data_IF_067412312372
#
_entry.id   IF_067412312372
#
_cell.length_a   1.000
_cell.length_b   1.000
_cell.length_c   1.000
_cell.angle_alpha   90.00
_cell.angle_beta   90.00
_cell.angle_gamma   90.00
#
_symmetry.space_group_name_H-M   'P 1'
#
loop_
_entity.id
_entity.type
_entity.pdbx_description
1 polymer ?
#
# COMPACT_ATOMS: atom_id res chain seq x y z
N UNK A 1 21.94 3.93 12.86
CA UNK A 1 23.34 4.49 13.04
C UNK A 1 24.07 4.00 14.81
N UNK A 2 24.37 2.75 14.76
CA UNK A 2 24.90 2.76 16.02
C UNK A 2 25.90 3.98 16.81
N UNK A 3 26.75 4.40 15.74
CA UNK A 3 27.90 5.68 16.25
C UNK A 3 26.76 6.56 17.00
N UNK A 4 26.02 7.37 15.70
CA UNK A 4 24.94 8.34 16.12
C UNK A 4 24.26 7.89 17.21
N UNK A 5 23.80 7.04 17.23
CA UNK A 5 22.87 6.43 18.84
C UNK A 5 23.77 6.98 19.99
N UNK A 6 24.93 6.51 20.05
CA UNK A 6 26.11 6.86 21.37
C UNK A 6 26.35 8.17 21.14
N UNK A 7 26.50 8.51 20.80
CA UNK A 7 26.72 10.40 20.36
C UNK A 7 25.33 10.86 20.94
N UNK A 8 24.21 10.79 20.42
CA UNK A 8 23.21 11.58 20.91
C UNK A 8 22.99 10.80 22.63
N UNK A 9 22.61 9.43 22.96
CA UNK A 9 22.90 9.07 24.65
C UNK A 9 23.79 9.93 25.59
N UNK A 10 25.26 9.77 24.95
CA UNK A 10 26.11 11.19 25.77
C UNK A 10 25.59 12.16 25.91
N UNK A 11 25.33 13.10 24.76
CA UNK A 11 24.43 14.43 25.06
C UNK A 11 23.77 14.45 25.81
N UNK A 12 22.44 13.74 26.03
CA UNK A 12 21.46 14.04 26.42
C UNK A 12 21.77 12.97 27.67
N UNK A 13 22.07 12.40 28.66
CA UNK A 13 22.51 11.70 29.82
C UNK A 13 23.85 12.11 29.98
N UNK A 14 24.49 11.71 29.58
CA UNK A 14 26.21 11.74 30.03
C UNK A 14 26.00 13.15 31.17
N UNK A 15 25.80 13.90 30.82
CA UNK A 15 25.79 15.07 31.72
C UNK A 15 24.71 15.17 32.93
N UNK A 16 23.82 14.75 32.69
CA UNK A 16 22.44 14.85 33.42
C UNK A 16 22.17 14.30 34.47
N UNK A 17 22.69 12.72 33.87
CA UNK A 17 22.68 11.70 34.97
C UNK A 17 24.14 11.38 35.38
N UNK A 18 25.08 11.92 34.82
CA UNK A 18 26.23 11.51 35.44
C UNK A 18 27.19 10.55 34.89
N UNK A 19 26.29 9.57 33.79
CA UNK A 19 27.08 8.24 33.48
C UNK A 19 27.91 8.69 31.70
N UNK A 20 28.81 7.50 32.34
CA UNK A 20 30.26 8.10 31.27
C UNK A 20 29.98 8.05 30.09
N UNK A 21 30.70 8.19 29.47
CA UNK A 21 30.55 7.57 28.04
C UNK A 21 30.84 6.16 27.72
N UNK A 22 31.87 5.51 28.09
CA UNK A 22 32.34 4.34 28.47
C UNK A 22 30.91 3.69 28.92
N UNK A 23 30.66 3.54 29.96
CA UNK A 23 29.20 3.04 30.29
C UNK A 23 27.90 3.25 29.22
N UNK A 24 27.85 4.41 28.43
CA UNK A 24 26.55 4.56 27.37
C UNK A 24 27.07 3.66 26.19
N UNK A 25 28.03 3.56 26.16
CA UNK A 25 28.80 2.79 24.58
C UNK A 25 28.65 1.30 25.47
N UNK A 26 28.96 0.61 26.46
CA UNK A 26 28.94 -0.55 26.73
C UNK A 26 27.20 -1.13 26.45
N UNK A 27 26.25 -0.26 26.78
CA UNK A 27 24.99 -0.25 27.57
C UNK A 27 24.34 -0.05 26.26
N UNK A 28 24.91 0.60 24.71
CA UNK A 28 24.12 0.54 23.70
C UNK A 28 25.00 -0.59 22.70
N UNK A 29 26.07 -0.91 22.80
CA UNK A 29 26.23 -2.11 22.71
C UNK A 29 26.09 -3.44 23.37
N UNK A 30 25.36 -3.73 24.63
CA UNK A 30 25.08 -5.09 24.76
C UNK A 30 23.68 -4.88 24.44
N UNK A 31 22.67 -3.70 23.89
CA UNK A 31 21.30 -3.49 23.62
C UNK A 31 21.44 -3.78 22.17
N UNK A 32 22.16 -3.60 21.11
CA UNK A 32 22.17 -4.25 19.75
C UNK A 32 22.63 -5.41 19.25
N UNK A 33 23.63 -6.13 20.73
CA UNK A 33 23.86 -7.48 20.47
C UNK A 33 22.44 -8.45 21.23
N UNK A 34 21.63 -7.77 21.95
CA UNK A 34 20.73 -8.60 22.71
C UNK A 34 19.44 -8.45 21.53
N UNK A 35 19.04 -7.17 20.83
CA UNK A 35 18.14 -7.16 19.56
C UNK A 35 18.42 -8.55 18.27
N UNK A 36 20.21 -8.39 18.06
CA UNK A 36 19.84 -9.15 17.08
C UNK A 36 19.85 -10.93 17.49
N UNK A 37 20.59 -11.21 19.13
CA UNK A 37 20.29 -12.29 19.88
C UNK A 37 18.63 -12.81 19.74
N UNK A 38 17.39 -12.25 20.18
CA UNK A 38 15.79 -12.17 19.68
C UNK A 38 15.37 -12.40 18.52
N UNK A 39 16.19 -11.58 17.50
CA UNK A 39 16.24 -11.91 16.02
C UNK A 39 16.50 -13.05 15.58
N UNK A 40 17.68 -13.88 16.47
CA UNK A 40 17.98 -14.72 15.63
C UNK A 40 17.44 -15.99 16.43
N UNK A 41 16.84 -16.01 17.86
CA UNK A 41 15.67 -16.97 18.24
C UNK A 41 14.91 -16.71 17.95
N UNK A 42 14.00 -15.89 17.25
CA UNK A 42 13.12 -16.16 16.09
C UNK A 42 12.78 -16.35 15.27
N UNK A 43 14.14 -16.24 13.92
CA UNK A 43 14.53 -17.22 13.03
C UNK A 43 14.06 -18.71 13.35
N UNK A 44 15.49 -19.07 14.24
CA UNK A 44 15.52 -20.71 14.59
C UNK A 44 14.80 -21.36 15.11
N UNK A 45 13.36 -20.53 15.91
CA UNK A 45 11.86 -21.04 16.53
C UNK A 45 11.32 -21.17 15.03
N UNK A 46 11.29 -19.85 14.53
CA UNK A 46 10.71 -20.09 12.83
C UNK A 46 11.00 -21.61 12.00
N UNK A 47 12.20 -21.35 11.77
CA UNK A 47 12.79 -22.72 11.26
C UNK A 47 12.23 -24.19 11.94
N UNK A 48 12.24 -24.03 13.53
CA UNK A 48 11.34 -25.61 13.72
C UNK A 48 10.38 -25.42 13.98
N UNK A 49 9.68 -24.68 13.14
CA UNK A 49 8.27 -24.50 12.93
C UNK A 49 8.13 -25.27 11.28
N UNK A 50 9.23 -24.41 10.58
CA UNK A 50 8.58 -24.77 8.80
C UNK A 50 9.51 -26.09 8.97
N UNK A 51 10.43 -26.27 9.65
CA UNK A 51 11.29 -27.84 9.30
C UNK A 51 9.63 -29.32 9.97
N UNK A 52 9.13 -28.76 10.87
CA UNK A 52 7.89 -29.59 11.41
C UNK A 52 6.70 -29.80 10.33
N UNK A 53 6.26 -28.53 9.78
CA UNK A 53 5.66 -28.56 8.71
C UNK A 53 5.48 -29.71 7.83
N UNK A 54 6.89 -29.02 7.14
CA UNK A 54 7.70 -30.13 5.88
C UNK A 54 7.31 -31.64 6.42
N UNK A 55 7.88 -32.20 7.49
CA UNK A 55 7.57 -33.50 8.18
C UNK A 55 6.29 -33.94 8.04
N UNK A 56 5.18 -33.54 9.26
CA UNK A 56 4.25 -33.61 9.28
C UNK A 56 3.34 -33.39 8.10
N UNK A 57 3.57 -32.32 7.45
CA UNK A 57 2.68 -32.08 6.72
C UNK A 57 1.16 -31.44 6.91
N UNK A 58 1.25 -30.49 8.06
CA UNK A 58 0.43 -29.60 9.03
C UNK A 58 0.41 -28.33 8.21
N UNK A 59 -0.24 -27.72 8.65
CA UNK A 59 -0.57 -26.18 7.63
C UNK A 59 -0.47 -25.36 8.74
N UNK A 60 0.27 -24.48 8.20
CA UNK A 60 0.96 -23.10 9.57
C UNK A 60 -0.04 -22.19 9.26
N UNK A 61 -0.20 -20.95 9.96
CA UNK A 61 -0.83 -19.68 9.97
C UNK A 61 0.43 -19.31 10.01
N UNK A 62 1.04 -18.14 9.06
CA UNK A 62 1.06 -17.03 8.93
C UNK A 62 1.05 -15.89 9.77
N UNK A 63 1.06 -15.58 10.96
CA UNK A 63 0.26 -14.11 11.80
C UNK A 63 1.39 -12.88 11.26
N UNK A 64 0.44 -11.71 10.95
CA UNK A 64 1.24 -10.43 10.47
C UNK A 64 0.80 -9.39 10.66
N UNK A 65 0.91 -8.29 11.20
CA UNK A 65 0.91 -7.17 11.55
C UNK A 65 1.52 -6.56 11.85
N UNK A 66 0.95 -5.06 12.94
CA UNK A 66 1.57 -4.24 13.34
C UNK A 66 2.67 -4.85 14.62
N UNK A 67 3.70 -4.07 15.00
CA UNK A 67 4.32 -4.53 16.13
C UNK A 67 3.26 -4.35 17.57
N UNK A 68 2.69 -2.79 17.35
CA UNK A 68 1.47 -2.57 18.05
C UNK A 68 0.26 -3.92 18.42
N UNK A 69 0.15 -4.65 17.33
CA UNK A 69 -0.53 -5.88 17.92
C UNK A 69 -0.19 -7.50 18.44
N UNK A 70 0.87 -7.02 19.23
CA UNK A 70 1.54 -8.32 19.81
C UNK A 70 1.12 -7.68 21.38
N UNK A 71 0.93 -6.37 21.74
CA UNK A 71 0.09 -5.65 23.00
C UNK A 71 -1.17 -6.39 23.54
N UNK A 72 -1.14 -6.79 24.29
CA UNK A 72 -2.58 -7.80 24.92
C UNK A 72 -3.70 -7.08 24.96
N UNK A 73 -3.31 -5.43 25.71
CA UNK A 73 -4.71 -4.64 25.46
C UNK A 73 -5.19 -4.31 23.97
N UNK A 74 -4.45 -4.48 23.49
CA UNK A 74 -4.54 -4.30 21.44
C UNK A 74 -4.99 -5.43 20.94
N UNK A 75 -4.35 -6.46 21.19
CA UNK A 75 -4.92 -7.92 20.59
C UNK A 75 -6.47 -8.58 20.91
N UNK A 76 -6.45 -8.19 21.80
CA UNK A 76 -7.76 -8.51 22.59
C UNK A 76 -7.69 -10.54 22.65
N UNK A 77 -6.50 -11.14 22.83
CA UNK A 77 -6.47 -12.86 23.08
C UNK A 77 -6.36 -13.16 21.51
N UNK A 78 -6.55 -12.56 20.96
CA UNK A 78 -6.53 -13.37 19.80
C UNK A 78 -5.25 -14.16 19.21
N UNK A 79 -4.48 -13.79 19.67
CA UNK A 79 -3.16 -15.37 19.33
C UNK A 79 -3.32 -16.58 20.02
N UNK A 80 -3.91 -16.47 21.37
CA UNK A 80 -4.21 -17.23 22.31
C UNK A 80 -5.66 -17.92 21.57
N UNK A 81 -6.44 -17.34 21.06
CA UNK A 81 -7.44 -17.89 20.67
C UNK A 81 -7.09 -18.97 19.33
N UNK A 82 -6.04 -18.40 18.61
CA UNK A 82 -5.21 -18.84 17.33
C UNK A 82 -4.38 -20.24 17.73
N UNK A 83 -3.58 -20.13 18.58
CA UNK A 83 -3.34 -20.91 19.32
C UNK A 83 -3.72 -22.48 20.18
N UNK A 84 -5.15 -21.96 20.14
CA UNK A 84 -6.04 -23.24 20.92
C UNK A 84 -6.86 -23.86 19.90
N UNK A 85 -6.53 -23.95 18.64
CA UNK A 85 -6.53 -24.78 17.48
C UNK A 85 -5.53 -25.39 17.03
N UNK A 86 -4.53 -25.33 18.07
CA UNK A 86 -3.14 -26.06 17.87
C UNK A 86 -2.59 -26.17 16.68
N UNK A 87 -2.44 -24.91 15.40
CA UNK A 87 -1.82 -24.87 14.64
C UNK A 87 -0.78 -24.51 14.55
N UNK A 88 0.45 -24.82 13.72
CA UNK A 88 1.88 -23.89 13.89
C UNK A 88 1.81 -22.51 13.51
N UNK A 89 2.40 -21.51 14.07
CA UNK A 89 2.19 -20.50 14.19
C UNK A 89 3.74 -20.10 13.65
N UNK A 90 3.69 -19.01 12.78
CA UNK A 90 4.96 -17.92 11.95
C UNK A 90 4.56 -16.43 12.26
N UNK A 91 5.38 -15.97 12.53
CA UNK A 91 5.59 -14.24 12.43
C UNK A 91 6.26 -13.94 11.46
N UNK A 92 6.02 -12.55 10.77
CA UNK A 92 6.18 -12.71 9.76
C UNK A 92 7.46 -11.71 9.88
N UNK A 93 8.72 -11.51 10.72
CA UNK A 93 9.73 -11.55 11.48
C UNK A 93 10.72 -12.54 11.35
N UNK A 94 10.02 -13.96 11.52
CA UNK A 94 10.59 -15.20 11.40
C UNK A 94 10.84 -15.70 10.36
N UNK A 95 10.38 -15.11 9.12
CA UNK A 95 10.86 -15.25 7.63
C UNK A 95 11.49 -14.03 6.63
N UNK A 96 11.20 -12.98 7.50
CA UNK A 96 11.79 -11.98 6.83
C UNK A 96 12.81 -12.28 5.82
N UNK A 97 14.08 -12.90 6.59
CA UNK A 97 15.44 -13.27 6.31
C UNK A 97 15.55 -13.70 5.06
N UNK A 98 14.67 -14.58 4.70
CA UNK A 98 14.33 -15.90 3.94
C UNK A 98 14.02 -14.92 2.66
N UNK A 99 14.56 -15.01 1.32
CA UNK A 99 14.45 -14.93 -0.18
C UNK A 99 13.42 -15.02 -0.53
N UNK A 100 12.35 -14.20 -1.32
CA UNK A 100 11.13 -14.30 -1.54
C UNK A 100 11.67 -13.88 -3.44
N UNK A 101 10.64 -14.31 -4.24
CA UNK A 101 10.62 -14.06 -5.54
C UNK A 101 10.48 -12.62 -5.77
N UNK A 102 11.06 -12.08 -6.76
CA UNK A 102 10.59 -10.19 -6.59
C UNK A 102 9.59 -10.42 -7.36
N UNK A 103 8.76 -9.26 -7.01
CA UNK A 103 7.12 -9.06 -7.53
C UNK A 103 7.09 -7.40 -7.63
N UNK A 104 7.09 -6.79 -8.98
CA UNK A 104 6.61 -5.90 -9.05
C UNK A 104 5.35 -4.84 -8.13
N UNK A 105 5.41 -4.56 -7.21
CA UNK A 105 4.62 -3.44 -6.07
C UNK A 105 3.52 -2.73 -6.69
N UNK A 106 2.40 -2.53 -7.33
CA UNK A 106 1.34 -1.92 -7.55
C UNK A 106 1.25 -0.36 -6.62
N UNK A 107 2.13 -0.53 -5.46
CA UNK A 107 2.33 1.03 -4.67
C UNK A 107 3.42 0.99 -4.31
N UNK A 108 4.21 2.04 -4.08
CA UNK A 108 5.39 2.44 -3.59
C UNK A 108 5.86 2.09 -2.84
N UNK A 109 7.11 1.04 -2.10
CA UNK A 109 6.89 0.39 -1.13
C UNK A 109 8.17 1.54 -0.49
N UNK A 110 8.10 1.72 0.23
CA UNK A 110 8.81 3.29 1.70
C UNK A 110 8.33 2.85 2.81
N UNK A 111 8.09 1.76 3.48
CA UNK A 111 7.78 1.77 4.81
C UNK A 111 8.16 0.81 5.19
N UNK A 112 9.43 0.50 6.19
CA UNK A 112 9.54 -1.14 6.84
C UNK A 112 8.42 -1.99 6.74
N UNK A 113 7.57 -1.57 7.91
CA UNK A 113 6.70 -2.57 8.22
C UNK A 113 5.91 -3.26 7.29
N UNK A 114 5.22 -2.08 6.51
CA UNK A 114 4.61 -2.69 5.16
C UNK A 114 5.46 -3.15 3.83
N UNK A 115 6.44 -3.18 3.92
CA UNK A 115 8.06 -4.16 2.74
C UNK A 115 7.83 -5.81 4.27
N UNK A 116 7.76 -5.89 5.17
CA UNK A 116 7.94 -7.20 5.80
C UNK A 116 6.00 -7.22 5.42
N UNK A 117 5.13 -6.78 5.37
CA UNK A 117 3.64 -7.73 4.92
C UNK A 117 3.86 -7.77 3.89
N UNK A 118 4.52 -7.22 2.45
CA UNK A 118 4.59 -7.55 1.29
C UNK A 118 5.53 -9.13 0.86
N UNK A 119 6.44 -8.77 1.67
CA UNK A 119 7.05 -9.89 1.64
C UNK A 119 6.84 -11.43 2.43
N UNK A 120 5.90 -10.96 3.63
CA UNK A 120 5.32 -11.95 4.15
C UNK A 120 4.08 -13.17 2.98
N UNK A 121 3.70 -11.76 2.55
CA UNK A 121 2.60 -12.06 1.51
C UNK A 121 3.06 -13.56 -0.06
N UNK A 122 4.13 -12.63 -0.69
CA UNK A 122 5.18 -13.71 -1.20
C UNK A 122 5.78 -14.67 -0.73
N UNK A 123 6.36 -14.39 0.30
CA UNK A 123 6.51 -15.96 1.07
C UNK A 123 5.64 -17.72 1.47
N UNK A 124 4.32 -16.49 1.58
CA UNK A 124 2.92 -17.74 1.68
C UNK A 124 2.73 -17.42 0.37
N UNK A 125 2.44 -17.24 -1.05
CA UNK A 125 2.54 -17.61 -2.43
C UNK A 125 3.42 -18.53 -2.53
N UNK A 126 4.67 -18.88 -2.21
CA UNK A 126 5.87 -19.91 -2.42
C UNK A 126 5.33 -21.00 -1.46
N UNK A 127 5.07 -20.63 -0.51
CA UNK A 127 4.88 -21.86 0.31
C UNK A 127 3.23 -22.16 0.73
N UNK A 128 2.73 -23.46 -0.05
CA UNK A 128 1.09 -23.72 0.33
C UNK A 128 0.89 -24.32 1.21
N UNK A 129 1.48 -24.60 2.38
CA UNK A 129 1.59 -25.04 3.50
C UNK A 129 1.37 -24.02 4.35
N UNK A 130 1.30 -22.57 4.05
CA UNK A 130 1.00 -21.72 5.01
C UNK A 130 0.31 -20.40 4.49
N UNK A 131 -0.54 -20.37 5.58
CA UNK A 131 -1.62 -19.35 5.08
C UNK A 131 -1.19 -18.16 5.87
N UNK A 132 -1.47 -16.61 5.34
CA UNK A 132 -1.80 -15.77 6.06
C UNK A 132 -2.72 -15.15 6.70
N UNK A 133 -2.54 -14.63 7.91
CA UNK A 133 -3.76 -13.90 8.75
C UNK A 133 -3.18 -12.68 8.92
N UNK A 134 -3.91 -11.43 8.32
CA UNK A 134 -3.15 -10.44 8.46
C UNK A 134 -4.07 -9.66 9.53
N UNK A 135 -3.27 -9.19 10.86
CA UNK A 135 -3.91 -8.25 11.82
C UNK A 135 -4.21 -6.82 11.28
N UNK A 136 -4.97 -6.12 11.40
CA UNK A 136 -5.15 -4.94 11.07
C UNK A 136 -6.32 -4.02 11.95
N UNK A 137 -6.14 -2.88 11.63
CA UNK A 137 -6.77 -1.77 12.78
C UNK A 137 -7.76 -0.91 12.32
N UNK A 138 -9.36 -0.62 12.45
CA UNK A 138 -9.54 0.16 12.17
C UNK A 138 -8.86 1.61 12.19
N UNK A 139 -9.02 2.54 10.92
CA UNK A 139 -8.11 4.06 10.71
C UNK A 139 -6.86 4.00 10.53
N UNK A 140 -5.99 2.71 10.78
CA UNK A 140 -4.61 2.25 10.74
C UNK A 140 -4.07 2.40 9.36
N UNK A 141 -3.86 4.45 9.02
CA UNK A 141 -2.70 5.05 8.43
C UNK A 141 -3.04 4.34 6.35
N UNK A 142 -1.99 3.62 5.94
CA UNK A 142 -1.82 2.78 5.32
C UNK A 142 -1.92 1.07 4.66
N UNK A 143 -3.24 0.92 5.61
CA UNK A 143 -3.93 -0.41 5.70
C UNK A 143 -4.55 -0.48 4.58
N UNK A 144 -5.18 1.08 4.17
CA UNK A 144 -6.13 0.92 3.18
C UNK A 144 -5.15 0.74 1.25
N UNK A 145 -3.85 0.92 1.61
CA UNK A 145 -3.91 0.64 0.39
C UNK A 145 -2.88 -0.69 0.58
N UNK A 146 -2.13 -0.92 1.59
CA UNK A 146 -1.34 -2.07 2.17
C UNK A 146 -2.21 -3.55 1.75
N UNK A 147 -3.39 -3.90 2.46
CA UNK A 147 -4.58 -5.07 2.75
C UNK A 147 -4.35 -5.12 1.24
N UNK A 148 -4.54 -3.86 0.22
CA UNK A 148 -5.05 -3.65 -0.74
C UNK A 148 -3.74 -5.09 -1.68
N UNK A 149 -2.78 -4.28 -1.54
CA UNK A 149 -1.45 -4.97 -2.38
C UNK A 149 -1.14 -6.31 -1.53
N UNK A 150 -1.73 -6.53 -0.80
CA UNK A 150 -1.09 -8.07 0.37
C UNK A 150 -2.40 -8.73 -0.36
N UNK A 151 -3.41 -8.33 -0.22
CA UNK A 151 -4.48 -9.34 -0.88
C UNK A 151 -4.07 -9.32 -2.45
N UNK A 152 -3.99 -8.71 -3.24
CA UNK A 152 -3.72 -8.88 -4.75
C UNK A 152 -2.33 -9.85 -5.12
N UNK A 153 -1.53 -9.81 -4.42
CA UNK A 153 -0.20 -10.91 -3.80
C UNK A 153 -0.92 -12.38 -4.11
N UNK A 154 -1.98 -12.45 -2.59
CA UNK A 154 -2.14 -13.79 -2.50
C UNK A 154 -2.90 -14.26 -3.14
N UNK A 155 -3.95 -13.92 -3.91
CA UNK A 155 -5.16 -14.01 -4.79
C UNK A 155 -4.48 -14.19 -6.37
N UNK A 156 -3.27 -13.79 -6.83
CA UNK A 156 -2.66 -13.85 -7.82
C UNK A 156 -2.64 -14.98 -8.09
N UNK A 157 -1.82 -15.58 -6.65
CA UNK A 157 -1.60 -17.10 -6.84
C UNK A 157 -2.11 -18.25 -6.45
N UNK A 158 -3.76 -17.95 -6.28
CA UNK A 158 -4.61 -18.46 -6.06
C UNK A 158 -4.77 -18.73 -4.06
N UNK A 159 -3.79 -18.32 -3.47
CA UNK A 159 -4.11 -18.25 -1.93
C UNK A 159 -4.94 -17.44 -1.18
N UNK A 160 -5.59 -17.85 -0.42
CA UNK A 160 -6.92 -17.26 0.87
C UNK A 160 -6.39 -16.02 1.55
N UNK A 161 -6.66 -14.71 0.76
CA UNK A 161 -6.44 -14.25 2.00
C UNK A 161 -7.28 -13.45 3.44
N UNK A 162 -6.66 -13.83 4.08
CA UNK A 162 -7.71 -13.48 5.21
C UNK A 162 -7.06 -12.59 6.25
N UNK A 163 -7.92 -11.53 6.71
CA UNK A 163 -7.94 -10.36 7.44
C UNK A 163 -8.79 -9.92 8.78
N UNK A 164 -7.79 -9.98 9.65
CA UNK A 164 -8.88 -9.85 11.08
C UNK A 164 -8.58 -7.95 11.60
N UNK A 165 -9.88 -7.39 11.60
CA UNK A 165 -9.81 -6.22 12.29
C UNK A 165 -10.20 -6.23 13.58
N UNK A 166 -9.09 -5.75 14.67
CA UNK A 166 -9.10 -5.60 16.13
C UNK A 166 -9.84 -4.91 16.65
N UNK A 167 -10.05 -3.66 16.29
CA UNK A 167 -10.83 -2.46 16.78
C UNK A 167 -12.00 -2.14 16.69
N UNK A 168 -12.68 -2.32 15.34
CA UNK A 168 -14.03 -2.49 15.33
C UNK A 168 -15.14 -3.06 15.91
N UNK A 169 -14.64 -4.45 16.59
CA UNK A 169 -15.26 -5.11 17.59
C UNK A 169 -14.77 -5.83 18.50
N UNK A 170 -15.06 -5.71 19.98
CA UNK A 170 -14.20 -6.06 20.67
C UNK A 170 -14.75 -7.81 21.33
N UNK A 171 -15.44 -7.88 20.77
CA UNK A 171 -16.18 -9.61 20.50
C UNK A 171 -15.15 -10.56 19.71
N UNK A 172 -14.71 -11.38 20.54
CA UNK A 172 -13.32 -12.86 19.87
C UNK A 172 -14.30 -13.57 19.00
N UNK A 173 -15.80 -13.31 19.12
CA UNK A 173 -16.86 -13.95 18.37
C UNK A 173 -16.68 -14.39 16.49
N UNK A 174 -16.51 -12.64 16.58
CA UNK A 174 -16.66 -12.92 15.00
C UNK A 174 -15.09 -13.00 14.43
N UNK A 175 -13.95 -13.01 14.93
CA UNK A 175 -12.80 -13.39 14.71
C UNK A 175 -12.60 -14.74 14.85
N UNK A 176 -13.48 -15.25 16.12
CA UNK A 176 -13.74 -17.30 15.54
C UNK A 176 -14.38 -17.77 15.12
N UNK A 177 -15.52 -17.05 14.66
CA UNK A 177 -15.56 -17.38 13.49
C UNK A 177 -15.41 -17.43 11.79
N UNK A 178 -14.82 -16.46 11.58
CA UNK A 178 -13.64 -16.34 10.74
C UNK A 178 -12.80 -17.26 10.94
N UNK A 179 -11.84 -17.41 11.28
CA UNK A 179 -11.11 -18.72 11.83
C UNK A 179 -11.46 -19.87 11.31
N UNK A 180 -12.97 -20.34 12.04
CA UNK A 180 -13.24 -21.52 12.24
C UNK A 180 -13.46 -21.61 10.12
N UNK A 181 -14.08 -20.61 9.57
CA UNK A 181 -14.21 -20.78 8.33
C UNK A 181 -12.93 -21.15 7.81
N UNK A 182 -11.89 -20.19 8.14
CA UNK A 182 -10.78 -20.34 7.27
C UNK A 182 -10.09 -21.71 7.51
N UNK A 183 -10.35 -22.44 8.28
CA UNK A 183 -9.54 -24.12 9.01
C UNK A 183 -10.42 -24.83 8.23
N UNK A 184 -11.75 -24.54 7.80
CA UNK A 184 -12.59 -25.56 6.79
C UNK A 184 -12.61 -25.47 6.06
N UNK A 185 -12.43 -24.03 5.30
CA UNK A 185 -11.72 -23.94 4.07
C UNK A 185 -10.73 -24.33 3.52
N UNK A 186 -9.24 -24.59 4.02
CA UNK A 186 -8.10 -25.27 3.99
C UNK A 186 -7.91 -26.52 4.19
N UNK A 187 -8.85 -27.46 5.38
CA UNK A 187 -9.28 -28.85 5.04
C UNK A 187 -9.63 -29.12 3.86
N UNK A 188 -10.31 -28.46 2.65
CA UNK A 188 -11.21 -28.92 2.22
C UNK A 188 -10.51 -28.77 0.45
N UNK A 189 -9.31 -27.90 0.64
CA UNK A 189 -8.76 -27.58 -0.53
C UNK A 189 -7.96 -27.97 -0.47
N UNK A 190 -7.29 -28.54 -1.91
CA UNK A 190 -5.88 -29.12 -2.49
C UNK A 190 -4.96 -27.79 -2.54
N UNK A 191 -3.59 -27.99 -1.84
CA UNK A 191 -2.63 -26.97 -1.98
C UNK A 191 -2.22 -26.77 -3.43
N UNK A 192 -2.27 -25.31 -3.75
CA UNK A 192 -2.17 -24.69 -5.21
C UNK A 192 -0.70 -24.59 -5.42
N UNK A 193 -0.52 -25.41 -6.48
CA UNK A 193 0.35 -25.10 -7.12
C UNK A 193 1.33 -23.77 -7.06
N UNK A 194 2.58 -23.23 -6.95
CA UNK A 194 3.21 -21.83 -7.06
C UNK A 194 3.60 -22.39 -8.26
N UNK A 195 2.46 -20.09 -8.74
CA UNK A 195 2.78 -20.42 -10.58
C UNK A 195 3.50 -18.59 -10.39
N UNK A 196 4.33 -18.76 -11.35
CA UNK A 196 4.62 -17.06 -11.28
C UNK A 196 3.60 -15.98 -11.92
N UNK A 197 2.57 -15.36 -10.96
CA UNK A 197 1.47 -14.31 -11.42
C UNK A 197 2.16 -13.51 -12.56
N UNK A 198 1.27 -13.39 -13.35
CA UNK A 198 1.40 -12.93 -14.53
C UNK A 198 2.15 -11.01 -14.38
N UNK A 199 2.91 -11.02 -15.15
CA UNK A 199 2.76 -8.72 -14.67
C UNK A 199 1.65 -8.17 -15.75
N UNK A 200 1.21 -7.58 -14.43
CA UNK A 200 -0.35 -6.99 -15.62
C UNK A 200 0.55 -5.62 -16.17
N UNK A 201 0.35 -5.40 -16.98
CA UNK A 201 1.25 -4.33 -17.21
C UNK A 201 0.25 -3.45 -17.90
N UNK A 202 0.49 -1.68 -17.79
CA UNK A 202 -0.35 -0.96 -17.44
C UNK A 202 -0.08 -0.31 -18.86
N UNK A 203 -1.61 0.74 -18.96
CA UNK A 203 -1.37 1.26 -20.58
C UNK A 203 -0.97 2.84 -19.64
N UNK A 204 -0.05 3.12 -21.04
CA UNK A 204 1.07 4.23 -20.92
C UNK A 204 0.61 5.14 -21.97
N UNK A 205 0.91 6.52 -20.93
CA UNK A 205 0.74 7.71 -22.09
C UNK A 205 2.00 7.97 -22.66
N UNK A 206 1.60 7.76 -24.19
CA UNK A 206 2.83 7.63 -25.52
C UNK A 206 2.66 8.95 -26.23
N UNK A 207 3.73 9.10 -26.94
CA UNK A 207 3.93 10.22 -27.65
C UNK A 207 2.83 10.21 -28.78
N UNK A 208 2.20 9.08 -29.22
CA UNK A 208 0.83 9.26 -29.63
C UNK A 208 -0.31 9.49 -29.14
N UNK A 209 -0.51 9.07 -27.97
CA UNK A 209 -1.36 10.06 -26.82
C UNK A 209 -1.17 11.34 -26.48
N UNK A 210 -0.05 11.66 -27.02
CA UNK A 210 -0.26 13.24 -26.73
C UNK A 210 -0.96 13.62 -27.78
N UNK A 211 -0.91 13.28 -29.01
CA UNK A 211 -1.44 14.12 -30.27
C UNK A 211 -3.03 13.46 -30.65
N UNK A 212 -3.42 12.60 -30.31
CA UNK A 212 -4.83 11.88 -30.31
C UNK A 212 -5.39 12.02 -29.30
N UNK A 213 -5.10 11.39 -27.72
CA UNK A 213 -5.99 11.90 -26.59
C UNK A 213 -6.77 13.07 -26.17
N UNK A 214 -7.75 12.88 -25.33
CA UNK A 214 -8.07 13.72 -24.23
C UNK A 214 -7.32 13.10 -23.38
N UNK A 215 -6.84 14.63 -22.26
CA UNK A 215 -6.40 14.72 -21.09
C UNK A 215 -7.56 14.85 -20.38
N UNK A 216 -8.17 14.08 -19.12
CA UNK A 216 -8.91 14.08 -18.25
C UNK A 216 -8.13 14.68 -17.07
N UNK A 217 -8.73 15.31 -16.52
CA UNK A 217 -7.76 15.89 -15.02
C UNK A 217 -8.65 15.98 -13.80
N UNK A 218 -8.56 16.06 -12.78
CA UNK A 218 -9.37 16.25 -11.85
C UNK A 218 -10.01 17.78 -11.53
N UNK A 219 -10.89 18.41 -10.83
CA UNK A 219 -11.32 19.66 -10.42
C UNK A 219 -11.37 19.54 -9.20
N UNK A 220 -9.79 20.41 -9.07
CA UNK A 220 -9.47 21.22 -7.27
C UNK A 220 -9.87 21.94 -6.89
N UNK A 221 -9.95 22.66 -7.71
CA UNK A 221 -9.78 24.30 -7.50
C UNK A 221 -10.65 25.00 -8.77
N UNK A 222 -11.85 25.73 -9.00
CA UNK A 222 -12.32 26.01 -10.69
C UNK A 222 -11.10 27.33 -11.28
N UNK A 223 -11.40 28.28 -10.18
CA UNK A 223 -10.04 28.95 -11.08
C UNK A 223 -9.11 29.20 -11.38
N UNK A 224 -8.31 28.09 -10.27
CA UNK A 224 -7.03 27.89 -10.70
C UNK A 224 -7.21 26.57 -12.24
N UNK A 225 -8.17 25.71 -11.91
CA UNK A 225 -7.75 24.77 -12.81
C UNK A 225 -8.48 25.05 -13.88
N UNK A 226 -9.34 26.08 -14.70
CA UNK A 226 -9.53 26.98 -16.02
C UNK A 226 -8.11 27.67 -16.16
N UNK A 227 -7.64 27.84 -15.42
CA UNK A 227 -6.36 29.07 -15.90
C UNK A 227 -5.49 27.49 -16.14
N UNK A 228 -5.08 26.63 -15.92
CA UNK A 228 -4.36 25.55 -15.57
C UNK A 228 -4.81 25.07 -17.31
N UNK A 229 -5.79 24.54 -17.51
CA UNK A 229 -6.82 24.16 -18.61
C UNK A 229 -6.07 24.54 -19.87
N UNK A 230 -6.15 26.31 -19.54
CA UNK A 230 -5.76 27.46 -20.78
C UNK A 230 -3.84 27.13 -21.05
N UNK A 231 -3.68 27.11 -19.82
CA UNK A 231 -1.83 27.05 -20.46
C UNK A 231 -1.71 25.81 -20.93
N UNK A 232 -2.47 24.42 -20.66
CA UNK A 232 -2.23 23.10 -21.20
C UNK A 232 -2.11 23.16 -22.85
N UNK A 233 -3.38 23.64 -22.75
CA UNK A 233 -4.03 23.85 -23.97
C UNK A 233 -3.16 24.63 -25.15
N UNK A 234 -2.45 25.78 -24.82
CA UNK A 234 -1.15 26.92 -25.31
C UNK A 234 0.12 25.66 -25.65
N UNK A 235 0.00 24.55 -24.66
CA UNK A 235 1.57 23.57 -24.80
C UNK A 235 1.06 22.92 -25.73
N UNK A 236 -0.46 22.70 -26.68
CA UNK A 236 -0.40 21.53 -27.37
C UNK A 236 -1.47 20.48 -26.80
N UNK A 237 -1.89 20.17 -25.57
CA UNK A 237 -2.60 19.21 -24.75
C UNK A 237 -3.88 19.63 -25.21
N UNK A 238 -4.97 18.22 -25.23
CA UNK A 238 -6.35 18.48 -24.87
C UNK A 238 -6.63 18.23 -23.83
N UNK A 239 -7.24 19.38 -22.68
CA UNK A 239 -7.37 18.36 -21.47
C UNK A 239 -8.92 18.96 -21.31
N UNK A 240 -9.34 17.92 -20.54
CA UNK A 240 -11.17 18.25 -20.15
C UNK A 240 -10.86 18.43 -18.52
N UNK A 241 -11.21 19.11 -18.45
CA UNK A 241 -11.44 19.03 -16.77
C UNK A 241 -13.37 19.31 -16.07
N UNK A 242 -14.08 18.21 -15.09
CA UNK A 242 -15.14 17.85 -15.33
C UNK A 242 -15.35 19.07 -14.05
N UNK A 243 -16.73 18.90 -13.88
CA UNK A 243 -17.14 20.08 -12.72
C UNK A 243 -16.77 19.52 -11.59
N UNK A 244 -17.19 20.15 -10.30
CA UNK A 244 -16.88 20.08 -8.86
C UNK A 244 -17.73 18.48 -8.65
N UNK A 245 -17.08 17.95 -7.99
CA UNK A 245 -17.58 16.74 -7.55
C UNK A 245 -19.13 17.00 -6.54
N UNK A 246 -19.84 16.27 -7.22
CA UNK A 246 -21.26 16.07 -6.85
C UNK A 246 -21.13 14.78 -5.51
N UNK A 247 -22.35 14.65 -4.83
CA UNK A 247 -22.51 13.96 -3.75
C UNK A 247 -22.39 12.45 -4.84
N UNK A 248 -22.72 12.38 -5.86
CA UNK A 248 -23.06 10.94 -6.84
C UNK A 248 -21.46 10.29 -7.18
N UNK A 249 -20.96 11.51 -7.39
CA UNK A 249 -19.28 10.97 -7.87
C UNK A 249 -18.43 10.56 -6.70
N UNK A 250 -19.11 11.01 -5.39
CA UNK A 250 -18.74 10.59 -3.96
C UNK A 250 -18.64 9.23 -3.76
N UNK A 251 -20.50 8.65 -4.23
CA UNK A 251 -20.60 7.59 -3.78
C UNK A 251 -20.14 6.54 -4.58
N UNK A 252 -19.87 6.90 -6.07
CA UNK A 252 -19.34 6.35 -6.89
C UNK A 252 -17.82 6.29 -6.83
N UNK A 253 -17.26 7.14 -5.92
CA UNK A 253 -15.66 6.82 -5.36
C UNK A 253 -15.74 5.29 -4.59
N UNK A 254 -16.56 5.91 -3.32
CA UNK A 254 -17.02 4.82 -2.38
C UNK A 254 -16.99 3.14 -2.45
N UNK A 255 -17.40 3.17 -4.20
CA UNK A 255 -17.70 1.90 -4.53
C UNK A 255 -16.51 1.23 -4.83
N UNK A 256 -15.76 2.05 -5.52
CA UNK A 256 -13.92 1.49 -6.25
C UNK A 256 -13.06 1.41 -5.19
N UNK A 257 -13.17 2.29 -4.29
CA UNK A 257 -12.11 2.60 -3.28
C UNK A 257 -12.33 2.53 -1.96
N UNK A 258 -11.02 1.73 -1.06
CA UNK A 258 -11.31 1.43 -0.16
C UNK A 258 -11.75 2.08 0.66
N UNK A 259 -12.43 2.21 1.93
CA UNK A 259 -13.00 3.52 2.59
C UNK A 259 -12.34 3.90 3.74
N UNK A 260 -11.54 2.89 3.92
CA UNK A 260 -10.26 3.72 5.23
C UNK A 260 -9.76 4.58 3.97
N UNK A 261 -9.69 4.79 3.03
CA UNK A 261 -8.26 6.00 1.81
C UNK A 261 -9.17 6.99 2.80
N UNK A 262 -7.79 8.12 2.73
CA UNK A 262 -7.81 9.55 2.59
C UNK A 262 -9.01 10.05 1.75
N UNK A 263 -10.22 11.01 2.49
CA UNK A 263 -11.42 11.11 1.29
C UNK A 263 -11.05 12.05 0.23
N UNK A 264 -9.75 13.10 0.13
CA UNK A 264 -9.55 13.29 -1.31
C UNK A 264 -9.29 12.05 -2.17
N UNK A 265 -8.50 11.49 -2.20
CA UNK A 265 -8.35 9.72 -3.18
C UNK A 265 -9.95 9.41 -3.25
N UNK A 266 -11.06 9.54 -2.72
CA UNK A 266 -12.11 8.74 -2.92
C UNK A 266 -13.20 10.13 -3.57
N UNK A 267 -12.84 11.35 -3.60
CA UNK A 267 -13.61 12.46 -4.08
C UNK A 267 -13.04 12.62 -5.37
N UNK A 268 -11.64 12.44 -5.42
CA UNK A 268 -10.68 12.77 -6.92
C UNK A 268 -11.05 11.21 -8.14
N UNK A 269 -11.07 9.95 -7.07
CA UNK A 269 -11.31 8.99 -8.18
C UNK A 269 -12.43 8.67 -8.79
N UNK A 270 -13.46 9.03 -7.84
CA UNK A 270 -14.98 9.02 -7.77
C UNK A 270 -15.32 10.33 -9.54
N UNK A 271 -14.78 11.30 -9.11
CA UNK A 271 -14.99 12.23 -9.87
C UNK A 271 -14.71 11.89 -11.49
N UNK A 272 -13.14 10.87 -11.77
CA UNK A 272 -13.17 10.66 -12.92
C UNK A 272 -13.75 9.94 -13.43
N UNK A 273 -13.99 8.89 -13.04
CA UNK A 273 -14.66 7.63 -12.74
C UNK A 273 -16.01 7.53 -13.66
N UNK A 274 -16.77 8.93 -12.88
CA UNK A 274 -17.89 9.72 -13.09
C UNK A 274 -18.01 10.69 -14.21
N UNK A 275 -17.21 10.90 -14.86
CA UNK A 275 -16.71 11.76 -15.88
C UNK A 275 -16.81 10.48 -17.00
N UNK A 276 -15.63 9.72 -17.08
CA UNK A 276 -16.06 8.06 -18.28
C UNK A 276 -17.37 7.52 -18.29
N UNK A 277 -17.90 7.42 -17.11
CA UNK A 277 -19.17 7.06 -17.53
C UNK A 277 -20.40 7.87 -17.72
N UNK A 278 -20.63 8.89 -17.62
CA UNK A 278 -21.20 9.68 -18.40
C UNK A 278 -21.12 10.12 -19.76
N UNK A 279 -19.76 9.64 -20.45
CA UNK A 279 -19.58 10.08 -21.76
C UNK A 279 -18.84 10.76 -22.15
N UNK A 280 -18.37 11.57 -21.10
CA UNK A 280 -17.75 12.99 -21.19
C UNK A 280 -16.29 12.65 -22.36
N UNK A 281 -15.93 11.85 -21.62
CA UNK A 281 -14.73 11.51 -22.69
C UNK A 281 -14.61 10.06 -23.32
N UNK A 282 -14.06 9.34 -24.49
CA UNK A 282 -13.81 8.19 -24.61
C UNK A 282 -12.88 7.77 -24.14
N UNK A 283 -13.31 6.63 -23.46
CA UNK A 283 -11.92 5.52 -22.75
C UNK A 283 -10.83 4.93 -23.64
N UNK A 284 -11.07 4.75 -24.70
CA UNK A 284 -10.11 4.25 -25.98
C UNK A 284 -9.27 5.42 -26.55
N UNK A 285 -9.72 6.45 -26.14
CA UNK A 285 -8.79 7.78 -26.92
C UNK A 285 -8.70 9.03 -25.54
N UNK A 286 -8.24 8.25 -23.92
CA UNK A 286 -8.42 9.55 -22.85
C UNK A 286 -7.43 8.87 -22.08
N UNK A 287 -6.81 9.56 -21.35
CA UNK A 287 -5.66 9.60 -20.55
C UNK A 287 -5.87 10.10 -19.58
N UNK A 288 -5.74 9.95 -18.07
CA UNK A 288 -5.90 10.75 -16.60
C UNK A 288 -4.48 11.54 -16.34
N UNK A 289 -4.61 12.23 -16.09
CA UNK A 289 -3.15 13.52 -16.00
C UNK A 289 -3.67 13.45 -14.08
N UNK A 290 -3.04 12.97 -13.16
CA UNK A 290 -2.75 13.17 -11.75
C UNK A 290 -1.37 13.94 -11.26
N UNK A 291 -1.23 14.21 -9.95
CA UNK A 291 0.01 14.79 -9.66
C UNK A 291 0.62 13.80 -8.46
N UNK A 292 1.65 13.36 -8.89
CA UNK A 292 2.27 12.39 -7.61
C UNK A 292 2.86 13.24 -6.63
N UNK A 293 2.78 12.75 -5.71
CA UNK A 293 3.50 13.22 -4.32
C UNK A 293 4.43 12.46 -4.29
N UNK A 294 6.21 12.66 -3.60
CA UNK A 294 7.30 12.04 -3.90
C UNK A 294 7.55 11.80 -2.51
N UNK A 295 6.78 11.45 -1.54
CA UNK A 295 7.14 11.24 0.01
C UNK A 295 6.10 10.62 0.19
N UNK A 296 6.35 9.86 2.09
CA UNK A 296 5.66 9.25 2.75
C UNK A 296 4.27 9.50 2.89
N UNK A 297 3.06 10.06 1.95
CA UNK A 297 1.60 10.43 1.79
C UNK A 297 1.30 9.56 1.19
N UNK A 298 0.13 9.39 1.69
CA UNK A 298 -0.90 8.38 0.80
C UNK A 298 -0.97 8.61 -0.87
N UNK A 299 -0.93 9.83 -1.22
CA UNK A 299 -1.39 10.48 -2.51
C UNK A 299 0.12 10.37 -3.20
N UNK A 300 1.07 9.76 -2.91
CA UNK A 300 1.99 9.08 -3.61
C UNK A 300 1.34 7.74 -4.36
N UNK A 301 0.44 6.78 -4.32
CA UNK A 301 -0.32 5.43 -4.52
C UNK A 301 -1.46 5.79 -5.22
N UNK A 302 -2.19 7.61 -5.23
CA UNK A 302 -2.93 7.52 -5.78
C UNK A 302 -3.22 6.86 -7.52
N UNK A 303 -2.35 6.95 -8.07
CA UNK A 303 -2.16 6.33 -9.08
C UNK A 303 -2.42 5.11 -9.71
N UNK A 304 -1.66 4.51 -8.51
CA UNK A 304 -2.30 3.08 -8.35
C UNK A 304 -3.19 2.56 -7.75
N UNK A 305 -4.25 3.53 -7.08
CA UNK A 305 -5.52 3.07 -6.57
C UNK A 305 -6.31 3.66 -7.66
N UNK A 306 -6.26 4.25 -8.52
CA UNK A 306 -6.64 4.97 -9.22
C UNK A 306 -6.73 4.08 -10.87
N UNK A 307 -5.75 3.23 -11.30
CA UNK A 307 -5.48 1.95 -12.35
C UNK A 307 -6.20 0.55 -11.72
N UNK A 308 -5.74 0.70 -10.23
CA UNK A 308 -7.18 -0.64 -10.13
C UNK A 308 -8.80 -0.05 -10.26
N UNK A 309 -8.95 1.24 -9.48
CA UNK A 309 -10.21 1.63 -9.89
C UNK A 309 -10.70 1.64 -11.25
N UNK A 310 -10.36 1.70 -12.36
CA UNK A 310 -10.84 1.95 -13.50
C UNK A 310 -10.47 0.68 -13.85
N UNK A 311 -9.66 -0.48 -13.76
CA UNK A 311 -10.18 -1.86 -13.93
C UNK A 311 -11.32 -2.62 -13.51
N UNK A 312 -11.36 -2.01 -12.21
CA UNK A 312 -12.87 -2.60 -11.54
C UNK A 312 -13.80 -1.93 -11.90
N UNK A 313 -14.00 -1.05 -12.74
CA UNK A 313 -14.90 -0.37 -13.33
C UNK A 313 -15.30 -0.36 -15.18
N UNK A 314 -14.49 -1.43 -15.30
CA UNK A 314 -14.34 -1.68 -17.12
C UNK A 314 -13.67 -0.74 -17.73
N UNK A 315 -12.62 -0.28 -17.42
CA UNK A 315 -11.68 0.86 -17.99
C UNK A 315 -10.48 0.77 -18.05
N UNK A 316 -10.02 -0.81 -18.14
CA UNK A 316 -8.53 -1.17 -17.75
C UNK A 316 -7.55 -0.58 -19.31
N UNK A 317 -8.14 -0.08 -19.76
CA UNK A 317 -7.06 0.45 -21.42
C UNK A 317 -6.91 1.83 -21.17
N UNK A 318 -7.73 2.79 -20.25
CA UNK A 318 -7.00 3.98 -19.83
C UNK A 318 -5.79 4.35 -19.37
N UNK A 319 -5.25 5.14 -20.05
CA UNK A 319 -3.60 5.41 -19.17
C UNK A 319 -3.40 6.44 -18.22
N UNK A 320 -3.03 5.97 -17.47
CA UNK A 320 -2.80 7.12 -16.27
C UNK A 320 -1.59 7.44 -16.17
N UNK A 321 -0.95 8.84 -16.02
CA UNK A 321 0.18 9.80 -15.79
C UNK A 321 0.46 10.38 -14.94
N UNK A 322 1.54 10.77 -13.87
CA UNK A 322 1.69 11.82 -13.17
C UNK A 322 2.34 13.18 -13.93
N UNK A 323 2.00 14.46 -14.19
CA UNK A 323 1.98 15.29 -14.64
C UNK A 323 3.45 16.31 -13.75
N UNK A 324 4.16 15.48 -12.76
CA UNK A 324 5.25 15.21 -11.78
C UNK A 324 4.87 14.39 -10.98
N UNK A 325 6.17 13.10 -11.32
CA UNK A 325 6.45 12.38 -9.97
C UNK A 325 7.47 11.49 -10.54
N UNK A 326 7.53 10.00 -9.81
CA UNK A 326 8.21 9.22 -10.27
C UNK A 326 8.65 9.33 -11.89
N UNK A 327 10.13 8.98 -12.16
CA UNK A 327 10.05 8.80 -13.93
C UNK A 327 9.68 7.55 -14.61
N UNK A 328 9.33 7.04 -13.91
CA UNK A 328 8.61 6.20 -14.39
C UNK A 328 6.84 5.68 -14.32
N UNK A 329 6.21 7.42 -13.50
CA UNK A 329 5.16 8.00 -13.38
C UNK A 329 4.91 8.60 -14.76
N UNK A 330 5.51 9.10 -14.62
CA UNK A 330 5.39 10.74 -16.17
C UNK A 330 5.32 9.98 -17.33
N UNK A 331 5.57 8.88 -17.35
CA UNK A 331 5.40 8.50 -19.01
C UNK A 331 5.75 9.39 -20.19
N UNK A 332 5.59 9.22 -20.91
CA UNK A 332 6.23 10.28 -22.11
C UNK A 332 5.19 12.36 -22.00
N UNK A 333 4.80 12.63 -21.08
CA UNK A 333 4.44 13.79 -21.05
C UNK A 333 5.76 14.56 -20.53
N UNK A 334 6.00 15.37 -21.47
CA UNK A 334 6.78 16.78 -21.09
C UNK A 334 6.32 17.87 -20.33
N UNK A 335 7.13 17.84 -19.18
CA UNK A 335 6.67 19.19 -18.41
C UNK A 335 8.18 20.08 -18.31
N UNK A 336 8.11 20.91 -19.78
CA UNK A 336 9.20 21.44 -19.86
C UNK A 336 9.29 23.59 -19.15
N UNK A 337 10.08 23.73 -19.38
CA UNK A 337 10.85 25.10 -18.45
C UNK A 337 9.18 25.91 -18.75
N UNK A 338 9.47 26.19 -19.87
CA UNK A 338 8.58 26.98 -20.67
C UNK A 338 6.72 26.88 -20.06
N UNK A 339 6.45 25.48 -20.11
CA UNK A 339 4.88 25.25 -19.49
C UNK A 339 4.84 25.24 -17.70
N UNK A 340 6.16 25.36 -17.21
CA UNK A 340 5.88 25.55 -16.00
C UNK A 340 5.98 27.00 -15.19
N UNK A 341 6.77 27.59 -15.99
CA UNK A 341 6.69 29.29 -15.74
C UNK A 341 5.04 29.67 -15.89
N UNK A 342 4.39 29.03 -17.12
CA UNK A 342 3.45 29.64 -17.75
C UNK A 342 2.03 29.14 -16.52
N UNK A 343 2.52 27.60 -16.04
CA UNK A 343 1.51 26.77 -14.67
C UNK A 343 1.96 27.80 -13.84
N UNK A 344 2.78 28.39 -12.98
CA UNK A 344 3.26 29.23 -12.15
C UNK A 344 2.20 30.44 -11.97
N UNK A 345 2.57 31.67 -13.67
CA UNK A 345 1.42 32.39 -13.56
C UNK A 345 0.25 32.04 -13.05
N UNK A 346 -0.45 31.03 -13.93
CA UNK A 346 -1.86 30.71 -13.80
C UNK A 346 -2.19 30.41 -12.17
N UNK A 347 -0.68 29.63 -11.50
CA UNK A 347 -1.90 29.99 -10.39
C UNK A 347 -1.02 30.79 -9.85
N UNK A 348 -0.39 31.80 -9.37
CA UNK A 348 -0.63 33.23 -9.16
C UNK A 348 -2.14 34.00 -9.43
N UNK A 349 -2.13 34.01 -10.66
CA UNK A 349 -3.72 34.54 -11.27
C UNK A 349 -4.70 34.03 -10.22
N UNK A 350 -4.92 32.75 -9.88
CA UNK A 350 -5.59 31.97 -9.67
C UNK A 350 -5.87 32.73 -7.69
N UNK A 351 -4.80 32.41 -7.36
CA UNK A 351 -5.06 33.39 -6.23
C UNK A 351 -5.60 34.35 -6.47
N UNK A 352 -4.48 35.27 -7.13
CA UNK A 352 -5.49 37.02 -6.95
C UNK A 352 -6.60 37.34 -7.60
N UNK A 353 -7.62 36.01 -8.11
CA UNK A 353 -8.86 36.21 -8.79
C UNK A 353 -9.83 35.57 -7.38
N UNK A 354 -9.44 34.35 -6.92
CA UNK A 354 -9.93 34.36 -5.55
C UNK A 354 -10.17 35.50 -4.76
#
# INVERSE_FOLDING_TARGET
DRKRMIERLVEEFGKVEGISRSEITAAVDAGYAEIEQYRQDVRDYGQQILDRIEKTGEHAILLAGRPYHIDPEINHGIPEMIQSYKLPILSEDAVYHMPVSKRRLQVVNQWSYHARLYHAAQFVAEHPNVTLIQLSSFGCGLDALTTTEVREILESHERIYTMIKLDEVSNLGAARIRLRSLIAALARRELPVYHDAPVIERPRFTEDCRKTHTILAPQMAPIHFDLFRTTMRKHGYNVVIPPMPDKAAIDLGLRYVHNDMCYPAIVVIGQLLAALKAGLCDPDHTSIALFQTCGACRATNYLGVLRKALRDAGFPNVAVFAVRGLPEETDSFAFNREMMVDAIKAAIYGDLLM
#
